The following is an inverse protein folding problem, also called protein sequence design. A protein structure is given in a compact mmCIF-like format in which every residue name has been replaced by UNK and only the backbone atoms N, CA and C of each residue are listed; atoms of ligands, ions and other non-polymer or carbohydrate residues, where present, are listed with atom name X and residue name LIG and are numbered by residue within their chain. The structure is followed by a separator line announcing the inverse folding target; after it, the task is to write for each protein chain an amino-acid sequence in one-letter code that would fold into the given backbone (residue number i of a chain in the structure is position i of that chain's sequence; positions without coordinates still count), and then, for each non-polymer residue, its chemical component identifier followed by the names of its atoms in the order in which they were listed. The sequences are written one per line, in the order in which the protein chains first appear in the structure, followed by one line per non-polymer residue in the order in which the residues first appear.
data_IF_860204925132
#
_entry.id   IF_860204925132
#
_cell.length_a   1.000
_cell.length_b   1.000
_cell.length_c   1.000
_cell.angle_alpha   90.00
_cell.angle_beta   90.00
_cell.angle_gamma   90.00
#
_symmetry.space_group_name_H-M   'P 1'
#
loop_
_entity.id
_entity.type
_entity.pdbx_description
1 polymer ?
#
# COMPACT_ATOMS: atom_id res chain seq x y z
N UNK A 1 3.04 -22.92 6.75
CA UNK A 1 3.57 -21.56 6.63
C UNK A 1 3.86 -21.07 8.35
N UNK A 2 4.89 -20.35 8.11
CA UNK A 2 5.27 -20.44 9.95
C UNK A 2 4.65 -18.90 10.50
N UNK A 3 4.00 -19.10 11.15
CA UNK A 3 3.19 -17.61 12.02
C UNK A 3 4.07 -16.80 12.43
N UNK A 4 5.41 -16.71 12.37
CA UNK A 4 6.38 -15.92 12.87
C UNK A 4 6.59 -14.69 12.49
N UNK A 5 6.45 -14.83 11.20
CA UNK A 5 6.91 -13.16 10.32
C UNK A 5 5.67 -12.63 9.84
N UNK A 6 4.44 -12.32 10.48
CA UNK A 6 3.64 -11.44 10.73
C UNK A 6 3.40 -10.80 12.23
N UNK A 7 3.85 -11.97 13.47
CA UNK A 7 3.69 -11.33 14.66
C UNK A 7 5.28 -10.51 14.70
N UNK A 8 6.53 -10.88 14.11
CA UNK A 8 7.50 -10.27 13.98
C UNK A 8 7.52 -8.85 13.49
N UNK A 9 6.52 -8.78 12.20
CA UNK A 9 6.25 -7.25 11.60
C UNK A 9 5.86 -6.74 12.56
N UNK A 10 4.51 -7.42 12.92
CA UNK A 10 3.72 -6.40 14.01
C UNK A 10 4.49 -5.85 15.38
N UNK A 11 5.35 -7.14 15.74
CA UNK A 11 6.74 -6.24 17.16
C UNK A 11 7.75 -5.38 16.86
N UNK A 12 7.96 -4.98 15.19
CA UNK A 12 8.17 -4.07 14.48
C UNK A 12 8.06 -3.27 14.74
N UNK A 13 6.70 -2.84 14.96
CA UNK A 13 5.76 -1.51 14.43
C UNK A 13 5.13 -1.51 13.05
N UNK A 14 5.30 -2.86 11.83
CA UNK A 14 4.46 -2.75 11.16
C UNK A 14 2.92 -3.04 11.44
N UNK A 15 2.20 -2.17 10.95
CA UNK A 15 0.67 -2.69 10.94
C UNK A 15 -0.22 -2.12 9.25
N UNK A 16 -1.08 -3.53 9.31
CA UNK A 16 -1.58 -3.80 8.19
C UNK A 16 -2.15 -2.40 7.26
N UNK A 17 -1.88 -1.96 6.26
CA UNK A 17 -2.04 -0.77 5.94
C UNK A 17 -3.12 -0.96 4.31
N UNK A 18 -4.58 -0.13 4.31
CA UNK A 18 -4.71 -0.55 3.36
C UNK A 18 -5.26 1.08 2.60
N UNK A 19 -4.77 1.22 1.72
CA UNK A 19 -4.65 1.81 0.73
C UNK A 19 -5.72 2.05 -0.39
N UNK A 20 -6.54 3.25 -0.71
CA UNK A 20 -7.18 3.46 -1.97
C UNK A 20 -7.24 4.59 -2.92
N UNK A 21 -6.39 3.92 -3.81
CA UNK A 21 -5.49 4.72 -5.40
C UNK A 21 -6.65 5.09 -6.35
N UNK A 22 -6.52 6.64 -6.02
CA UNK A 22 -7.55 7.14 -7.39
C UNK A 22 -6.66 7.49 -8.37
N UNK A 23 -6.55 7.64 -10.02
CA UNK A 23 -5.85 7.80 -10.56
C UNK A 23 -6.86 7.93 -11.83
N UNK A 24 -6.01 8.39 -12.97
CA UNK A 24 -6.88 8.77 -14.57
C UNK A 24 -6.21 7.99 -15.16
N UNK A 25 -7.20 7.67 -16.24
CA UNK A 25 -6.64 6.67 -17.62
C UNK A 25 -6.02 7.02 -18.56
N UNK A 26 -4.72 6.93 -18.78
CA UNK A 26 -3.81 7.98 -19.81
C UNK A 26 -4.23 8.00 -20.75
N UNK A 27 -5.31 7.32 -21.69
CA UNK A 27 -5.59 7.58 -22.79
C UNK A 27 -7.00 8.21 -22.88
N UNK A 28 -7.58 8.46 -21.71
CA UNK A 28 -9.30 8.87 -20.78
C UNK A 28 -9.09 9.54 -19.54
N UNK A 29 -8.55 10.74 -19.61
CA UNK A 29 -8.09 11.54 -18.67
C UNK A 29 -9.70 11.97 -17.51
N UNK A 30 -10.54 11.55 -18.54
CA UNK A 30 -12.05 11.83 -17.55
C UNK A 30 -12.41 10.56 -17.32
N UNK A 31 -11.91 9.44 -17.13
CA UNK A 31 -12.04 8.25 -16.25
C UNK A 31 -11.57 7.98 -15.02
N UNK A 32 -12.28 7.92 -13.78
CA UNK A 32 -11.47 7.99 -12.90
C UNK A 32 -11.28 6.38 -12.60
N UNK A 33 -10.42 5.60 -12.46
CA UNK A 33 -10.27 4.39 -12.24
C UNK A 33 -9.61 4.40 -9.90
N UNK A 34 -10.33 3.36 -9.46
CA UNK A 34 -10.08 3.01 -8.38
C UNK A 34 -9.18 1.77 -8.29
N UNK A 35 -7.91 1.68 -7.61
CA UNK A 35 -7.37 0.59 -6.99
C UNK A 35 -6.88 0.29 -5.28
N UNK A 36 -6.87 -1.04 -5.45
CA UNK A 36 -7.10 -0.83 -3.66
C UNK A 36 -5.51 -1.43 -3.25
N UNK A 37 -5.01 -1.36 -2.62
CA UNK A 37 -3.46 -1.50 -2.18
C UNK A 37 -3.67 -1.90 -0.97
N UNK A 38 -3.43 -3.21 -0.15
CA UNK A 38 -3.20 -3.97 1.06
C UNK A 38 -1.73 -4.22 1.23
N UNK A 39 -1.00 -3.46 2.13
CA UNK A 39 0.34 -4.23 2.50
C UNK A 39 0.73 -3.75 3.73
N UNK A 40 1.54 -4.86 4.71
CA UNK A 40 2.06 -4.04 6.12
C UNK A 40 3.07 -2.79 5.96
N UNK A 41 2.44 -2.11 6.32
CA UNK A 41 3.78 -0.43 6.00
C UNK A 41 3.59 0.11 7.96
N UNK A 42 4.32 0.84 7.91
CA UNK A 42 5.01 1.51 9.04
C UNK A 42 4.63 2.67 8.86
N UNK A 43 3.25 3.59 9.17
CA UNK A 43 2.90 4.83 9.75
C UNK A 43 3.47 5.65 10.70
N UNK A 44 3.80 6.62 10.50
CA UNK A 44 3.25 7.56 10.00
C UNK A 44 3.57 7.67 7.93
N UNK A 45 4.91 7.26 8.15
CA UNK A 45 5.53 7.20 7.06
C UNK A 45 5.28 6.86 6.13
N UNK A 46 4.48 5.27 6.21
CA UNK A 46 3.97 4.55 4.95
C UNK A 46 5.07 4.14 3.56
N UNK A 47 6.47 4.06 4.05
CA UNK A 47 7.28 3.84 3.12
C UNK A 47 7.30 2.59 1.77
N UNK A 48 6.10 1.74 2.22
CA UNK A 48 6.16 0.74 1.12
C UNK A 48 4.95 0.84 -0.11
N UNK A 49 3.84 1.98 0.53
CA UNK A 49 3.19 2.75 -0.12
C UNK A 49 4.30 3.72 -0.99
N UNK A 50 4.69 4.47 -0.36
CA UNK A 50 5.59 5.66 -1.67
C UNK A 50 6.28 4.89 -2.58
N UNK A 51 7.03 3.47 -2.45
CA UNK A 51 7.74 2.74 -3.03
C UNK A 51 6.81 2.66 -4.51
N UNK A 52 5.49 2.17 -4.16
CA UNK A 52 4.52 1.49 -4.77
C UNK A 52 4.21 2.55 -5.92
N UNK A 53 3.98 3.93 -5.26
CA UNK A 53 3.42 5.30 -6.08
C UNK A 53 4.71 5.55 -6.77
N UNK A 54 5.92 5.49 -6.79
CA UNK A 54 7.27 5.70 -7.30
C UNK A 54 7.23 4.97 -8.92
N UNK A 55 6.74 4.31 -8.54
CA UNK A 55 6.90 3.06 -10.04
C UNK A 55 5.63 2.84 -10.71
N UNK A 56 4.76 3.60 -10.07
CA UNK A 56 3.17 3.63 -10.80
C UNK A 56 3.13 4.38 -12.21
#
# INVERSE_FOLDING_TARGET
MSDHSELDLMLRGYGLTTAKILYHFPDHPHLLQSYIWQDYDNAPKIPALNRLIDVW
#
